data_IF_979288145811
#
_entry.id   IF_979288145811
#
_cell.length_a   1.000
_cell.length_b   1.000
_cell.length_c   1.000
_cell.angle_alpha   90.00
_cell.angle_beta   90.00
_cell.angle_gamma   90.00
#
_symmetry.space_group_name_H-M   'P 1'
#
loop_
_entity.id
_entity.type
_entity.pdbx_description
1 polymer ?
#
# COMPACT_ATOMS: atom_id res chain seq x y z
N UNK A 1 16.34 -13.44 18.06
CA UNK A 1 15.24 -12.07 18.04
C UNK A 1 14.63 -11.11 19.16
N UNK A 2 15.04 -10.01 19.23
CA UNK A 2 15.03 -9.05 20.00
C UNK A 2 13.41 -8.65 20.77
N UNK A 3 12.73 -9.57 19.92
CA UNK A 3 11.19 -8.97 20.50
C UNK A 3 10.33 -10.31 20.65
N UNK A 4 11.02 -11.21 20.80
CA UNK A 4 10.82 -12.93 21.40
C UNK A 4 10.35 -13.00 22.96
N UNK A 5 10.82 -12.34 23.42
CA UNK A 5 10.59 -12.29 25.14
C UNK A 5 9.21 -11.34 25.18
N UNK A 6 9.10 -10.47 24.54
CA UNK A 6 8.02 -9.72 24.23
C UNK A 6 6.16 -10.21 24.42
N UNK A 7 6.63 -11.69 23.80
CA UNK A 7 5.04 -12.33 23.54
C UNK A 7 4.15 -12.10 23.19
N UNK A 8 4.34 -11.14 21.97
CA UNK A 8 3.25 -10.68 21.54
C UNK A 8 3.17 -11.21 19.62
N UNK A 9 2.64 -12.35 19.19
CA UNK A 9 2.58 -12.43 18.03
C UNK A 9 2.42 -11.52 17.08
N UNK A 10 1.43 -10.53 16.88
CA UNK A 10 1.21 -9.72 16.36
C UNK A 10 2.26 -8.57 16.20
N UNK A 11 3.07 -8.32 17.42
CA UNK A 11 4.36 -7.03 17.02
C UNK A 11 5.53 -8.52 16.50
N UNK A 12 5.68 -9.71 16.59
CA UNK A 12 6.39 -11.01 16.18
C UNK A 12 6.13 -10.27 14.48
N UNK A 13 5.01 -10.52 14.07
CA UNK A 13 4.25 -10.30 12.28
C UNK A 13 4.71 -8.63 11.57
N UNK A 14 4.50 -8.03 12.67
CA UNK A 14 5.12 -6.69 12.01
C UNK A 14 6.27 -6.53 12.08
N UNK A 15 7.20 -7.09 12.70
CA UNK A 15 9.09 -7.06 12.68
C UNK A 15 9.06 -7.73 11.66
N UNK A 16 8.61 -8.79 11.36
CA UNK A 16 9.03 -9.77 10.15
C UNK A 16 8.49 -8.96 8.42
N UNK A 17 7.39 -8.44 8.98
CA UNK A 17 6.87 -7.06 7.86
C UNK A 17 8.01 -6.37 7.83
N UNK A 18 8.53 -5.80 8.35
CA UNK A 18 9.59 -4.98 8.59
C UNK A 18 11.01 -5.43 7.95
N UNK A 19 10.89 -7.09 8.37
CA UNK A 19 12.17 -7.08 7.74
C UNK A 19 11.89 -7.93 6.42
N UNK A 20 11.02 -8.36 5.68
CA UNK A 20 10.52 -8.27 4.57
C UNK A 20 10.80 -7.11 3.34
N UNK A 21 10.50 -5.91 3.85
CA UNK A 21 10.43 -4.86 3.29
C UNK A 21 12.18 -4.31 3.23
N UNK A 22 12.82 -4.90 3.95
CA UNK A 22 14.23 -4.86 4.01
C UNK A 22 14.96 -5.19 3.17
N UNK A 23 14.33 -7.05 3.08
CA UNK A 23 14.97 -7.72 1.90
C UNK A 23 14.59 -7.12 0.16
N UNK A 24 13.14 -6.69 0.63
CA UNK A 24 12.74 -6.15 -0.78
C UNK A 24 13.17 -5.35 -1.56
N UNK A 25 13.73 -4.16 -0.25
CA UNK A 25 14.93 -2.78 -0.95
C UNK A 25 16.09 -3.37 -1.23
N UNK A 26 16.63 -4.43 -0.97
CA UNK A 26 17.57 -5.58 -1.24
C UNK A 26 17.68 -6.26 -3.24
N UNK A 27 16.69 -6.14 -3.34
CA UNK A 27 16.09 -7.11 -4.07
C UNK A 27 16.63 -8.72 -3.92
N UNK A 28 16.20 -8.89 -2.57
CA UNK A 28 16.37 -10.43 -2.52
C UNK A 28 14.62 -10.77 -2.37
N UNK A 29 14.16 -11.64 -3.29
CA UNK A 29 13.07 -11.97 -3.44
C UNK A 29 12.51 -13.13 -2.79
N UNK A 30 13.80 -13.38 -2.82
CA UNK A 30 13.62 -15.41 -1.94
C UNK A 30 13.37 -14.89 -0.19
N UNK A 31 14.14 -13.89 0.18
CA UNK A 31 14.42 -13.85 1.55
C UNK A 31 12.64 -12.52 1.82
N UNK A 32 12.77 -11.79 0.98
CA UNK A 32 11.61 -10.94 0.95
C UNK A 32 10.03 -12.09 1.21
N UNK A 33 9.96 -12.87 0.46
CA UNK A 33 8.73 -14.20 0.62
C UNK A 33 9.10 -15.20 2.35
N UNK A 34 10.33 -15.09 2.57
CA UNK A 34 10.67 -16.19 3.99
C UNK A 34 10.07 -15.39 4.75
N UNK A 35 10.14 -14.26 4.44
CA UNK A 35 9.90 -12.98 6.04
C UNK A 35 8.28 -13.05 5.78
N UNK A 36 7.64 -12.25 4.40
CA UNK A 36 6.04 -12.36 4.86
C UNK A 36 5.40 -13.91 5.06
N UNK A 37 6.10 -14.85 4.62
CA UNK A 37 5.17 -16.14 5.21
C UNK A 37 5.36 -16.20 6.81
N UNK A 38 6.54 -15.99 7.33
CA UNK A 38 6.79 -15.77 8.75
C UNK A 38 5.73 -14.81 9.05
N UNK A 39 5.88 -13.87 8.77
CA UNK A 39 4.58 -12.63 9.01
C UNK A 39 3.08 -12.97 9.28
N UNK A 40 2.76 -13.56 8.00
CA UNK A 40 1.69 -13.67 8.20
C UNK A 40 1.13 -15.35 8.89
N UNK A 41 2.29 -15.69 9.40
CA UNK A 41 2.25 -17.18 10.55
C UNK A 41 2.16 -16.35 11.47
N UNK A 42 2.48 -15.58 12.08
CA UNK A 42 2.59 -14.64 13.38
C UNK A 42 1.28 -13.90 12.97
N UNK A 43 0.65 -13.55 12.33
CA UNK A 43 -0.38 -12.29 12.45
C UNK A 43 -1.52 -13.52 12.75
N UNK A 44 -1.78 -14.93 11.76
CA UNK A 44 -2.75 -15.93 12.25
C UNK A 44 -3.08 -16.39 13.91
N UNK A 45 -2.27 -15.96 14.56
CA UNK A 45 -2.12 -16.85 15.72
C UNK A 45 -3.38 -15.43 16.78
N UNK A 46 -3.44 -14.41 15.90
CA UNK A 46 -4.52 -13.87 16.65
C UNK A 46 -3.68 -12.79 17.83
N UNK A 47 -4.54 -11.91 18.38
CA UNK A 47 -4.43 -11.24 19.88
C UNK A 47 -3.98 -11.74 20.61
N UNK A 48 -2.85 -11.27 21.55
CA UNK A 48 -2.45 -11.97 22.67
C UNK A 48 -2.71 -10.92 24.29
N UNK A 49 -2.91 -11.17 25.33
CA UNK A 49 -2.51 -10.16 26.18
C UNK A 49 -1.19 -9.61 26.69
N UNK A 50 -0.44 -9.81 25.86
CA UNK A 50 1.08 -9.30 25.59
C UNK A 50 1.73 -8.59 24.54
N UNK A 51 0.15 -8.18 23.49
CA UNK A 51 -0.05 -6.89 23.03
C UNK A 51 0.24 -5.78 23.29
N UNK A 52 1.32 -4.79 22.96
CA UNK A 52 1.06 -3.59 23.61
C UNK A 52 -0.44 -2.67 23.24
N UNK A 53 -0.61 -2.05 23.82
CA UNK A 53 -2.04 -1.22 23.26
C UNK A 53 -1.67 -0.56 22.01
N UNK A 54 -0.45 0.59 21.81
CA UNK A 54 -0.18 0.89 20.68
C UNK A 54 -0.58 -0.10 19.43
N UNK A 55 -0.30 -1.49 19.45
CA UNK A 55 -0.42 -2.05 18.42
C UNK A 55 -2.14 -2.60 17.40
N UNK A 56 -2.98 -2.05 18.26
CA UNK A 56 -4.76 -1.83 17.83
C UNK A 56 -4.58 -1.14 16.15
N UNK A 57 -3.72 -0.47 16.30
CA UNK A 57 -3.92 -0.28 14.16
C UNK A 57 -3.39 -1.46 13.02
N UNK A 58 -2.50 -2.15 13.81
CA UNK A 58 -2.21 -3.01 13.28
C UNK A 58 -2.68 -4.51 12.77
N UNK A 59 -3.86 -4.19 12.03
CA UNK A 59 -4.43 -5.49 11.34
C UNK A 59 -4.46 -5.63 10.18
N UNK A 60 -6.07 -6.09 9.21
CA UNK A 60 -5.85 -7.60 7.98
C UNK A 60 -5.00 -6.35 7.12
N UNK A 61 -5.67 -4.98 7.43
CA UNK A 61 -5.27 -3.84 6.50
C UNK A 61 -4.08 -3.10 6.39
N UNK A 62 -3.27 -3.40 7.14
CA UNK A 62 -2.35 -2.97 7.39
C UNK A 62 -1.13 -4.02 7.05
N UNK A 63 -1.48 -5.58 7.42
CA UNK A 63 -0.68 -6.48 7.08
C UNK A 63 -0.63 -6.54 5.38
N UNK A 64 -1.46 -6.31 4.51
CA UNK A 64 -1.90 -6.00 3.20
C UNK A 64 -1.09 -5.33 2.83
N UNK A 65 -1.21 -3.90 3.66
CA UNK A 65 -0.78 -2.93 2.84
C UNK A 65 1.23 -2.90 3.12
N UNK A 66 1.59 -3.59 3.67
CA UNK A 66 3.06 -3.86 3.81
C UNK A 66 3.56 -5.17 2.74
N UNK A 67 2.34 -6.00 2.75
CA UNK A 67 2.71 -6.77 1.89
C UNK A 67 2.89 -6.10 -0.14
N UNK A 68 1.54 -5.20 0.03
CA UNK A 68 1.58 -4.85 -1.14
C UNK A 68 3.44 -3.82 -1.52
N UNK A 69 3.67 -3.14 -0.70
CA UNK A 69 4.79 -2.11 -0.60
C UNK A 69 6.11 -3.10 -0.96
N UNK A 70 6.32 -4.32 -0.43
CA UNK A 70 7.20 -5.42 -0.46
C UNK A 70 6.85 -6.23 -2.02
N UNK A 71 5.87 -6.24 -2.52
CA UNK A 71 5.92 -6.83 -3.55
C UNK A 71 6.19 -5.87 -4.92
N UNK A 72 5.62 -4.26 -4.32
CA UNK A 72 6.28 -3.59 -5.65
C UNK A 72 7.41 -3.01 -5.82
N UNK A 73 8.10 -3.41 -4.50
CA UNK A 73 9.18 -2.89 -4.51
C UNK A 73 10.30 -3.73 -5.27
N UNK A 74 9.97 -5.14 -5.37
CA UNK A 74 10.25 -6.29 -6.12
C UNK A 74 9.72 -6.20 -7.59
N UNK A 75 9.22 -5.10 -7.97
CA UNK A 75 8.56 -4.93 -9.24
C UNK A 75 7.12 -5.70 -9.78
N UNK A 76 6.84 -6.86 -8.65
CA UNK A 76 5.78 -7.97 -9.17
C UNK A 76 4.57 -7.09 -9.23
N UNK A 77 3.88 -6.00 -9.47
CA UNK A 77 2.58 -5.04 -9.66
C UNK A 77 1.84 -6.22 -9.27
N UNK A 78 1.33 -7.10 -10.26
CA UNK A 78 0.18 -7.99 -9.76
C UNK A 78 -0.12 -8.55 -8.36
N UNK A 79 1.29 -8.74 -8.15
CA UNK A 79 0.70 -9.19 -6.52
C UNK A 79 0.72 -7.84 -5.75
N UNK A 80 1.49 -7.02 -5.79
CA UNK A 80 0.97 -5.85 -5.31
C UNK A 80 -0.16 -5.09 -4.95
N UNK A 81 -0.88 -5.12 -6.64
CA UNK A 81 -1.88 -4.47 -6.50
C UNK A 81 -2.94 -5.23 -5.56
N UNK A 82 -3.00 -6.54 -5.97
CA UNK A 82 -3.93 -7.67 -4.85
C UNK A 82 -4.34 -7.08 -3.88
N UNK A 83 -2.75 -7.05 -3.12
CA UNK A 83 -2.66 -6.75 -1.74
C UNK A 83 -3.13 -4.98 -1.03
N UNK A 84 -2.82 -4.24 -2.26
CA UNK A 84 -3.04 -3.25 -2.32
C UNK A 84 -4.91 -2.86 -1.82
N UNK A 85 -5.50 -3.56 -3.01
CA UNK A 85 -6.88 -3.73 -3.55
C UNK A 85 -7.39 -4.09 -2.08
N UNK A 86 -6.60 -4.75 -1.65
CA UNK A 86 -7.06 -6.04 -0.18
C UNK A 86 -7.30 -5.06 0.87
N UNK A 87 -6.24 -4.61 0.89
CA UNK A 87 -6.37 -3.09 1.78
C UNK A 87 -6.82 -2.28 2.23
N UNK A 88 -6.92 -1.51 1.06
CA UNK A 88 -7.97 -0.56 1.03
C UNK A 88 -9.38 -0.96 0.94
N UNK A 89 -9.84 -2.43 0.74
CA UNK A 89 -11.60 -2.81 1.50
C UNK A 89 -11.41 -2.96 2.42
N UNK A 90 -10.26 -3.75 3.63
CA UNK A 90 -10.31 -3.65 4.90
C UNK A 90 -10.39 -2.48 5.94
N UNK A 91 -9.99 -1.48 5.10
CA UNK A 91 -9.66 -0.51 6.24
C UNK A 91 -10.76 0.08 6.56
N UNK A 92 -10.99 0.47 7.79
CA UNK A 92 -11.97 0.98 8.65
C UNK A 92 -12.51 2.33 8.00
N UNK A 93 -13.81 2.60 7.75
CA UNK A 93 -13.73 3.83 7.32
C UNK A 93 -13.84 5.12 7.75
N UNK A 94 -12.98 5.19 9.09
CA UNK A 94 -12.74 5.90 10.31
C UNK A 94 -11.15 6.70 9.79
N UNK A 95 -10.33 5.30 9.13
CA UNK A 95 -9.14 5.58 8.76
C UNK A 95 -8.98 6.07 7.26
N UNK A 96 -9.40 7.42 6.77
CA UNK A 96 -9.99 7.82 5.48
C UNK A 96 -8.03 8.13 4.92
N UNK A 97 -7.30 8.80 5.54
CA UNK A 97 -5.74 9.04 5.28
C UNK A 97 -5.13 7.19 4.96
N UNK A 98 -5.69 6.03 5.43
CA UNK A 98 -4.68 5.19 5.10
C UNK A 98 -5.44 4.58 3.81
N UNK A 99 -7.15 4.61 3.66
CA UNK A 99 -7.97 4.17 2.31
C UNK A 99 -6.93 5.29 1.34
N UNK A 100 -6.92 6.38 1.40
CA UNK A 100 -6.20 6.92 0.86
C UNK A 100 -4.80 6.20 0.08
N UNK A 101 -3.57 6.21 0.84
CA UNK A 101 -2.32 5.61 0.85
C UNK A 101 -2.66 4.58 0.30
N UNK A 102 -3.50 3.54 0.68
CA UNK A 102 -3.23 2.40 -0.09
C UNK A 102 -4.24 1.89 -1.65
N UNK A 103 -5.13 2.53 -1.59
CA UNK A 103 -5.38 3.47 -3.15
C UNK A 103 -5.13 4.26 -3.79
N UNK A 104 -4.23 5.16 -3.46
CA UNK A 104 -3.18 5.72 -4.21
C UNK A 104 -2.04 4.56 -4.79
N UNK A 105 -1.12 3.47 -3.99
CA UNK A 105 -0.52 2.36 -3.50
C UNK A 105 -1.07 1.40 -5.04
N UNK A 106 -2.33 1.09 -4.85
CA UNK A 106 -3.25 0.44 -5.99
C UNK A 106 -2.78 1.06 -7.56
N UNK A 107 -3.03 2.76 -7.27
CA UNK A 107 -3.45 3.00 -8.75
C UNK A 107 -1.77 3.11 -9.93
N UNK A 108 -0.82 3.59 -8.58
CA UNK A 108 0.37 3.02 -9.36
C UNK A 108 1.17 1.91 -9.42
N UNK A 109 0.32 0.83 -9.11
CA UNK A 109 0.75 -0.59 -9.15
C UNK A 109 0.01 -1.03 -10.29
N UNK A 110 -1.00 -1.07 -10.61
CA UNK A 110 -1.50 -1.02 -11.22
C UNK A 110 -1.39 -0.48 -13.26
N UNK A 111 -0.76 0.75 -12.56
CA UNK A 111 0.11 1.83 -14.07
C UNK A 111 1.05 0.74 -14.26
N UNK A 112 1.63 0.48 -13.61
CA UNK A 112 3.27 -0.38 -13.62
C UNK A 112 2.92 -1.47 -14.14
N UNK A 113 1.84 -1.96 -13.75
CA UNK A 113 1.26 -3.65 -13.91
C UNK A 113 0.69 -3.57 -15.58
N UNK A 114 0.42 -2.60 -16.29
CA UNK A 114 -0.06 -2.01 -17.56
C UNK A 114 -1.46 -2.02 -17.60
N UNK A 115 -2.28 -2.08 -15.98
CA UNK A 115 -3.76 -1.59 -16.70
C UNK A 115 -4.38 -0.27 -16.21
N UNK A 116 -4.02 0.31 -17.18
CA UNK A 116 -3.98 2.12 -17.34
C UNK A 116 -5.45 2.22 -17.10
N UNK A 117 -6.09 1.84 -17.39
CA UNK A 117 -7.87 2.16 -16.90
C UNK A 117 -8.38 2.07 -15.32
N UNK A 118 -7.68 0.75 -15.18
CA UNK A 118 -8.10 0.63 -13.32
C UNK A 118 -7.08 1.21 -12.59
N UNK A 119 -5.76 1.95 -13.38
CA UNK A 119 -5.01 2.54 -12.51
C UNK A 119 -5.93 4.07 -12.31
N UNK A 120 -5.96 4.73 -13.36
CA UNK A 120 -7.30 6.12 -13.56
C UNK A 120 -8.25 5.32 -12.49
N UNK A 121 -8.93 4.75 -12.82
CA UNK A 121 -10.45 4.37 -11.69
C UNK A 121 -9.70 4.46 -10.40
N UNK A 122 -8.89 3.52 -10.02
CA UNK A 122 -8.08 4.20 -8.61
C UNK A 122 -7.57 5.43 -7.77
N UNK A 123 -7.05 6.28 -9.23
CA UNK A 123 -6.57 7.48 -8.97
C UNK A 123 -7.08 8.45 -8.86
N UNK A 124 -8.41 8.18 -9.39
CA UNK A 124 -9.71 9.18 -9.28
C UNK A 124 -10.04 9.22 -7.84
N UNK A 125 -10.42 7.83 -7.30
CA UNK A 125 -10.44 7.48 -5.82
C UNK A 125 -9.88 8.21 -4.78
N UNK A 126 -8.56 8.20 -5.28
CA UNK A 126 -7.49 8.54 -4.52
C UNK A 126 -7.61 10.32 -4.26
N UNK A 127 -7.86 10.81 -5.24
CA UNK A 127 -7.91 12.27 -5.45
C UNK A 127 -9.60 13.06 -4.89
N UNK A 128 -10.68 12.23 -4.81
CA UNK A 128 -11.59 12.18 -3.85
C UNK A 128 -11.25 12.30 -2.39
N UNK A 129 -10.80 11.24 -1.99
CA UNK A 129 -10.02 11.61 -0.50
C UNK A 129 -9.16 12.41 -0.11
N UNK A 130 -7.99 12.94 -0.80
CA UNK A 130 -7.83 13.85 -1.07
C UNK A 130 -7.85 15.25 -0.87
N UNK A 131 -9.19 15.26 -0.78
CA UNK A 131 -9.95 16.44 -0.72
C UNK A 131 -11.06 15.97 1.01
N UNK A 132 -10.60 15.40 1.42
CA UNK A 132 -10.83 15.19 3.12
C UNK A 132 -9.65 14.96 4.11
N UNK A 133 -8.32 14.83 3.52
CA UNK A 133 -6.78 14.75 4.31
C UNK A 133 -5.69 15.23 3.27
N UNK A 134 -5.25 16.08 4.68
CA UNK A 134 -3.71 16.28 3.88
C UNK A 134 -2.76 15.29 3.79
N UNK A 135 -2.23 14.89 2.67
CA UNK A 135 -1.08 13.94 2.55
C UNK A 135 -0.01 14.10 1.37
N UNK A 136 1.01 14.46 1.70
CA UNK A 136 2.43 14.66 0.91
C UNK A 136 2.00 13.30 0.05
N UNK A 137 2.76 12.44 0.91
CA UNK A 137 2.58 11.04 0.14
C UNK A 137 2.02 10.60 -0.40
N UNK A 138 0.76 10.60 -0.44
CA UNK A 138 -0.15 9.78 -1.54
C UNK A 138 -0.15 11.34 -2.79
N UNK A 139 -0.08 12.58 -3.05
CA UNK A 139 0.32 13.52 -3.57
C UNK A 139 1.39 12.93 -4.64
N UNK A 140 2.74 12.48 -3.90
CA UNK A 140 3.56 11.96 -4.60
C UNK A 140 3.61 10.63 -5.33
N UNK A 141 2.91 9.61 -5.04
CA UNK A 141 2.28 8.73 -5.82
C UNK A 141 1.07 8.76 -6.44
N UNK A 142 0.58 9.81 -6.61
CA UNK A 142 -0.22 10.09 -7.59
C UNK A 142 0.36 10.91 -9.04
N UNK A 143 0.83 11.10 -8.81
CA UNK A 143 1.73 12.27 -9.61
C UNK A 143 3.24 11.07 -10.09
N UNK A 144 3.39 10.17 -9.49
CA UNK A 144 4.28 8.79 -10.05
C UNK A 144 3.19 8.55 -10.79
N UNK A 145 2.15 7.76 -10.71
CA UNK A 145 0.78 7.28 -11.47
C UNK A 145 0.90 8.24 -12.82
N UNK A 146 0.81 9.33 -12.62
CA UNK A 146 0.20 9.98 -13.81
C UNK A 146 1.14 10.33 -14.72
N UNK A 147 2.68 9.95 -14.71
CA UNK A 147 4.23 9.76 -15.34
C UNK A 147 3.52 8.88 -15.88
N UNK A 148 3.65 7.60 -15.47
CA UNK A 148 3.63 6.58 -15.57
C UNK A 148 2.46 6.34 -16.77
N UNK A 149 0.80 7.16 -16.87
CA UNK A 149 -0.32 6.93 -17.53
C UNK A 149 -0.06 7.96 -18.66
N UNK A 150 0.99 8.97 -18.69
CA UNK A 150 1.16 9.86 -19.37
C UNK A 150 0.94 9.18 -21.23
N UNK A 151 1.97 8.19 -21.63
CA UNK A 151 0.88 7.03 -22.80
C UNK A 151 0.04 6.90 -23.02
N UNK A 152 -0.53 6.51 -22.58
CA UNK A 152 -2.19 6.39 -22.48
C UNK A 152 -3.32 7.33 -22.57
N UNK A 153 -2.98 8.87 -22.22
CA UNK A 153 -3.48 10.17 -22.24
C UNK A 153 -4.70 9.95 -23.01
N UNK A 154 -4.90 9.49 -24.20
CA UNK A 154 -5.94 9.13 -25.50
C UNK A 154 -7.44 8.39 -24.73
N UNK A 155 -6.84 7.61 -23.66
CA UNK A 155 -7.89 6.51 -23.32
C UNK A 155 -8.69 7.77 -21.85
N UNK A 156 -10.28 7.74 -22.52
CA UNK A 156 -10.88 8.59 -21.79
C UNK A 156 -11.10 8.50 -20.09
N UNK A 157 -10.85 7.53 -19.69
CA UNK A 157 -10.87 7.19 -17.92
C UNK A 157 -9.51 7.45 -17.37
N UNK A 158 -8.44 7.60 -18.07
CA UNK A 158 -6.99 7.96 -17.94
C UNK A 158 -6.62 9.51 -18.24
N UNK A 159 -7.24 10.36 -19.70
CA UNK A 159 -7.27 11.65 -20.00
C UNK A 159 -8.00 11.98 -18.32
N UNK A 160 -9.53 12.15 -18.47
CA UNK A 160 -9.62 12.39 -17.07
C UNK A 160 -9.12 12.75 -15.60
N UNK A 161 -8.73 11.27 -15.43
CA UNK A 161 -7.34 11.53 -14.25
C UNK A 161 -6.64 12.23 -14.26
N UNK A 162 -5.78 12.44 -15.27
CA UNK A 162 -4.88 13.25 -15.63
C UNK A 162 -5.19 14.95 -15.38
N UNK A 163 -6.05 14.82 -16.49
CA UNK A 163 -6.60 16.50 -15.89
C UNK A 163 -6.75 16.79 -14.70
N UNK A 164 -7.54 15.86 -14.12
CA UNK A 164 -8.16 16.12 -12.36
C UNK A 164 -6.62 16.37 -11.96
N UNK A 165 -5.60 14.97 -11.78
CA UNK A 165 -4.59 15.41 -11.05
C UNK A 165 -3.83 17.18 -11.01
N UNK A 166 -3.14 17.10 -13.04
CA UNK A 166 -3.31 19.27 -13.18
C UNK A 166 -3.69 19.87 -12.52
N UNK A 167 -5.07 19.48 -12.23
CA UNK A 167 -5.20 21.14 -11.10
C UNK A 167 -5.02 21.18 -10.01
N UNK A 168 -4.81 19.59 -9.09
CA UNK A 168 -4.65 20.44 -8.04
C UNK A 168 -3.01 21.15 -7.59
N UNK A 169 -3.73 21.95 -6.24
CA UNK A 169 -2.55 23.22 -5.83
C UNK A 169 -1.18 22.62 -5.82
N UNK A 170 -0.28 23.63 -6.56
CA UNK A 170 1.17 22.85 -6.71
C UNK A 170 1.35 23.09 -4.85
N UNK A 171 2.47 22.53 -3.95
CA UNK A 171 2.56 22.76 -2.76
C UNK A 171 4.13 23.93 -2.96
N UNK A 172 3.36 25.38 -2.29
CA UNK A 172 4.61 25.57 -2.38
C UNK A 172 6.17 25.34 -1.16
#
# INVERSE_FOLDING_TARGET
RAARPLGSPRLMSLLALREAGGWAGLADRTGCEQALVRAQAYFDRGTAEADPEWMTFYGEAELEGLKAQCWSTLGDWRRAARHARRAAELQDPHFTRNIALYTAELADDLARGGHPDEAAQAGMRALDLLGEVQSSRVRSMLSGTSRVLLPHRRTPGVSEFLDRHASLPRMV
#
